data_IF_260026048827
#
_entry.id   IF_260026048827
#
_cell.length_a   1.000
_cell.length_b   1.000
_cell.length_c   1.000
_cell.angle_alpha   90.00
_cell.angle_beta   90.00
_cell.angle_gamma   90.00
#
_symmetry.space_group_name_H-M   'P 1'
#
loop_
_entity.id
_entity.type
_entity.pdbx_description
1 polymer ?
#
# COMPACT_ATOMS: atom_id res chain seq x y z
N UNK A 1 7.58 3.06 -26.32
CA UNK A 1 6.47 2.19 -26.12
C UNK A 1 5.88 2.88 -24.84
N UNK A 2 4.57 2.90 -24.43
CA UNK A 2 3.45 3.25 -23.29
C UNK A 2 4.03 2.53 -22.07
N UNK A 3 4.32 2.74 -21.26
CA UNK A 3 5.04 2.03 -19.63
C UNK A 3 3.46 1.56 -19.48
N UNK A 4 3.92 0.06 -19.06
CA UNK A 4 3.09 -0.88 -19.12
C UNK A 4 3.05 -1.13 -17.43
N UNK A 5 3.75 -0.08 -16.21
CA UNK A 5 4.02 -0.48 -15.19
C UNK A 5 3.24 1.24 -14.71
N UNK A 6 3.02 1.22 -13.29
CA UNK A 6 2.80 2.60 -12.74
C UNK A 6 3.65 2.33 -10.99
N UNK A 7 3.77 3.12 -10.72
CA UNK A 7 4.54 3.24 -9.13
C UNK A 7 4.37 4.66 -8.48
N UNK A 8 3.59 4.06 -7.42
CA UNK A 8 3.03 5.52 -6.47
C UNK A 8 3.95 4.85 -4.67
N UNK A 9 4.02 6.04 -4.23
CA UNK A 9 4.13 6.25 -2.93
C UNK A 9 3.46 6.70 -2.20
N UNK A 10 2.48 6.03 -1.30
CA UNK A 10 1.73 6.54 -0.08
C UNK A 10 2.20 7.11 1.41
N UNK A 11 2.41 8.14 2.05
CA UNK A 11 2.97 7.93 2.74
C UNK A 11 2.14 7.97 4.12
N UNK A 12 3.01 7.33 5.31
CA UNK A 12 2.51 7.43 6.85
C UNK A 12 1.39 8.53 7.18
N UNK A 13 0.56 8.43 7.86
CA UNK A 13 0.00 8.82 8.24
C UNK A 13 -0.37 8.72 9.99
N UNK A 14 -0.50 10.40 10.76
CA UNK A 14 -0.89 10.04 11.93
C UNK A 14 -2.38 10.00 12.64
N UNK A 15 -3.15 9.42 12.94
CA UNK A 15 -4.71 9.64 13.02
C UNK A 15 -4.89 10.33 14.68
N UNK A 16 -6.16 10.71 14.85
CA UNK A 16 -7.06 11.04 16.53
C UNK A 16 -6.12 12.09 16.76
N UNK A 17 -5.32 12.78 17.03
CA UNK A 17 -4.73 14.02 17.07
C UNK A 17 -5.29 14.62 18.15
N UNK A 18 -5.79 13.46 19.18
CA UNK A 18 -6.04 14.02 20.58
C UNK A 18 -7.20 14.24 20.86
N UNK A 19 -8.09 14.81 21.34
CA UNK A 19 -9.36 15.13 21.16
C UNK A 19 -10.57 14.64 19.76
N UNK A 20 -9.52 14.26 18.93
CA UNK A 20 -9.97 14.29 17.42
C UNK A 20 -9.84 12.82 16.84
N UNK A 21 -10.66 11.70 17.70
CA UNK A 21 -10.83 10.14 17.68
C UNK A 21 -11.60 10.21 16.77
N UNK A 22 -11.43 9.06 15.68
CA UNK A 22 -11.91 9.08 14.42
C UNK A 22 -12.25 9.89 13.23
N UNK A 23 -12.15 11.49 13.96
CA UNK A 23 -11.85 12.86 13.11
C UNK A 23 -10.68 13.26 12.01
N UNK A 24 -9.89 13.42 12.90
CA UNK A 24 -8.42 14.11 12.33
C UNK A 24 -7.90 12.91 11.98
N UNK A 25 -6.79 13.52 11.06
CA UNK A 25 -5.39 12.72 10.71
C UNK A 25 -5.08 13.55 9.15
N UNK A 26 -3.76 13.04 9.92
CA UNK A 26 -2.49 13.83 9.26
C UNK A 26 -1.24 13.12 8.31
N UNK A 27 -1.00 13.35 6.93
CA UNK A 27 0.48 12.72 6.64
C UNK A 27 1.08 13.83 6.91
N UNK A 28 2.77 12.38 6.59
CA UNK A 28 4.08 12.69 7.41
C UNK A 28 4.47 12.53 6.06
N UNK A 29 5.74 13.90 6.03
CA UNK A 29 6.87 13.32 4.65
C UNK A 29 7.71 12.23 5.17
N UNK A 30 8.42 12.12 4.29
CA UNK A 30 9.73 10.79 4.23
C UNK A 30 9.08 9.25 4.26
N UNK A 31 8.20 9.19 5.49
CA UNK A 31 7.48 7.57 5.55
C UNK A 31 6.68 7.22 4.97
N UNK A 32 6.44 5.77 4.80
CA UNK A 32 5.37 5.16 3.84
C UNK A 32 5.66 4.43 2.92
N UNK A 33 5.15 3.86 2.23
CA UNK A 33 4.69 2.69 1.71
C UNK A 33 5.39 3.06 0.50
N UNK A 34 5.76 2.13 -0.56
CA UNK A 34 5.54 2.00 -2.20
C UNK A 34 5.31 0.60 -2.99
N UNK A 35 4.05 0.83 -3.79
CA UNK A 35 3.49 0.24 -4.52
C UNK A 35 3.59 0.22 -6.18
N UNK A 36 4.11 -1.05 -6.68
CA UNK A 36 4.12 -0.98 -8.07
C UNK A 36 3.45 -1.90 -8.80
N UNK A 37 2.83 -1.50 -9.67
CA UNK A 37 1.72 -2.43 -10.57
C UNK A 37 1.73 -2.25 -12.04
N UNK A 38 1.31 -3.38 -12.74
CA UNK A 38 1.33 -3.45 -14.03
C UNK A 38 -0.02 -4.97 -14.55
N UNK A 39 -0.13 -4.61 -15.36
CA UNK A 39 -1.26 -5.66 -16.39
C UNK A 39 -0.74 -6.92 -15.90
N UNK A 40 -1.61 -8.11 -15.54
CA UNK A 40 -1.09 -9.20 -15.92
C UNK A 40 -2.19 -10.30 -16.48
N UNK A 41 -2.37 -11.41 -17.36
CA UNK A 41 -2.61 -12.39 -18.34
C UNK A 41 -4.04 -13.10 -17.15
N UNK A 42 -3.85 -12.81 -16.19
CA UNK A 42 -4.29 -13.87 -15.18
C UNK A 42 -5.89 -13.91 -14.81
N UNK A 43 -6.38 -12.57 -15.20
CA UNK A 43 -7.88 -12.09 -15.43
C UNK A 43 -8.64 -12.05 -13.61
N UNK A 44 -7.24 -11.12 -12.98
CA UNK A 44 -7.72 -11.16 -11.55
C UNK A 44 -6.06 -10.50 -10.67
N UNK A 45 -6.35 -10.30 -9.60
CA UNK A 45 -5.32 -9.27 -8.54
C UNK A 45 -4.16 -10.45 -8.39
N UNK A 46 -2.94 -10.73 -8.45
CA UNK A 46 -2.06 -10.97 -7.67
C UNK A 46 -0.89 -10.18 -7.36
N UNK A 47 -0.88 -10.33 -5.87
CA UNK A 47 0.45 -9.74 -4.85
C UNK A 47 1.69 -10.73 -5.15
N UNK A 48 2.63 -10.13 -5.95
CA UNK A 48 3.79 -11.02 -6.62
C UNK A 48 4.82 -10.86 -5.60
N UNK A 49 4.57 -9.91 -4.31
CA UNK A 49 5.65 -10.19 -3.34
C UNK A 49 5.61 -8.66 -2.16
N UNK A 50 5.97 -8.67 -1.34
CA UNK A 50 5.83 -8.05 -0.34
C UNK A 50 7.07 -7.96 0.25
N UNK A 51 7.58 -6.54 0.37
CA UNK A 51 9.44 -6.57 1.10
C UNK A 51 9.32 -5.72 2.33
N UNK A 52 10.06 -5.49 3.08
CA UNK A 52 9.92 -4.86 4.53
C UNK A 52 9.35 -5.28 5.68
N UNK A 53 8.42 -6.73 5.50
CA UNK A 53 7.53 -6.65 6.31
C UNK A 53 8.04 -8.20 6.69
N UNK A 54 9.16 -8.84 6.83
CA UNK A 54 9.77 -10.32 7.06
C UNK A 54 8.45 -11.46 7.35
N UNK A 55 7.38 -10.97 6.09
CA UNK A 55 6.54 -12.49 6.10
C UNK A 55 5.32 -12.02 6.52
N UNK A 56 4.98 -11.10 7.60
CA UNK A 56 3.60 -11.14 7.76
C UNK A 56 2.48 -10.76 7.28
N UNK A 57 2.37 -10.23 5.87
CA UNK A 57 1.29 -10.06 5.39
C UNK A 57 1.53 -11.18 4.54
N UNK A 58 0.25 -11.55 4.21
CA UNK A 58 -0.44 -12.10 2.85
C UNK A 58 -0.47 -11.69 1.57
N UNK A 59 0.28 -13.14 1.14
CA UNK A 59 0.27 -12.56 -0.60
C UNK A 59 -0.66 -12.98 -1.30
N UNK A 60 -2.32 -13.57 -0.57
CA UNK A 60 -3.74 -13.45 -1.10
C UNK A 60 -3.99 -12.30 -1.00
N UNK A 61 -4.67 -12.15 -2.17
CA UNK A 61 -5.47 -10.85 -2.62
C UNK A 61 -6.41 -10.85 -1.14
N UNK A 62 -7.55 -12.12 -1.31
CA UNK A 62 -8.82 -12.14 -0.11
C UNK A 62 -8.39 -11.66 1.39
N UNK A 63 -6.47 -11.69 1.68
CA UNK A 63 -6.50 -11.59 3.09
C UNK A 63 -5.59 -10.34 2.96
N UNK A 64 -5.26 -9.53 2.01
CA UNK A 64 -4.76 -8.48 2.30
C UNK A 64 -5.11 -6.94 2.40
N UNK A 65 -5.03 -5.84 3.21
CA UNK A 65 -5.38 -5.27 3.51
C UNK A 65 -4.65 -3.98 3.58
N UNK A 66 -3.40 -4.24 2.89
CA UNK A 66 -2.13 -3.36 3.09
C UNK A 66 -2.60 -2.15 1.99
#
# INVERSE_FOLDING_TARGET
>A
MPKTSVTVFAPATVANLGSGFDVFGLAISGLGDSLRMEPNTYGGIRIRSIKGDDGKLSTDPEQNTA
#
